data_IF_698022357497
#
_entry.id   IF_698022357497
#
_cell.length_a   1.000
_cell.length_b   1.000
_cell.length_c   1.000
_cell.angle_alpha   90.00
_cell.angle_beta   90.00
_cell.angle_gamma   90.00
#
_symmetry.space_group_name_H-M   'P 1'
#
loop_
_entity.id
_entity.type
_entity.pdbx_description
1 polymer ?
#
# COMPACT_ATOMS: atom_id res chain seq x y z
N UNK A 1 33.17 13.23 42.20
CA UNK A 1 31.78 13.10 41.71
C UNK A 1 31.39 13.88 41.21
N UNK A 2 30.96 15.37 41.18
CA UNK A 2 30.00 16.17 40.75
C UNK A 2 30.04 16.62 39.35
N UNK A 3 31.70 16.87 38.78
CA UNK A 3 31.97 16.67 37.67
C UNK A 3 31.59 15.41 36.60
N UNK A 4 31.33 14.50 37.60
CA UNK A 4 31.10 12.90 36.74
C UNK A 4 29.77 13.17 36.17
N UNK A 5 28.90 14.08 37.50
CA UNK A 5 27.46 13.82 37.51
C UNK A 5 26.70 14.81 36.28
N UNK A 6 27.90 15.65 36.51
CA UNK A 6 27.68 16.84 35.12
C UNK A 6 27.49 16.51 33.91
N UNK A 7 28.90 16.01 33.75
CA UNK A 7 29.12 14.85 31.66
C UNK A 7 28.17 13.95 32.12
N UNK A 8 27.40 13.69 32.92
CA UNK A 8 26.35 12.39 32.60
C UNK A 8 25.00 12.85 32.36
N UNK A 9 24.72 13.71 33.30
CA UNK A 9 23.45 14.80 32.46
C UNK A 9 23.32 15.39 31.58
N UNK A 10 24.38 16.37 30.76
CA UNK A 10 24.76 16.24 29.67
C UNK A 10 24.55 15.95 28.64
N UNK A 11 25.27 14.46 28.94
CA UNK A 11 24.96 13.37 27.78
C UNK A 11 23.97 12.99 27.67
N UNK A 12 23.59 12.88 28.84
CA UNK A 12 21.28 11.78 28.72
C UNK A 12 20.94 13.16 28.23
N UNK A 13 21.06 14.87 28.07
CA UNK A 13 20.11 15.81 27.70
C UNK A 13 20.49 15.73 25.98
N UNK A 14 22.15 15.11 25.34
CA UNK A 14 22.10 15.49 24.31
C UNK A 14 21.40 14.16 23.93
N UNK A 15 21.76 13.01 24.21
CA UNK A 15 21.47 11.63 23.90
C UNK A 15 19.24 11.84 23.50
N UNK A 16 18.53 12.43 24.70
CA UNK A 16 17.53 12.67 24.37
C UNK A 16 17.35 13.76 23.41
N UNK A 17 17.40 14.80 23.30
CA UNK A 17 17.45 15.79 21.90
C UNK A 17 17.65 15.13 20.66
N UNK A 18 18.91 14.32 20.85
CA UNK A 18 19.14 13.26 19.12
C UNK A 18 17.58 12.33 18.90
N UNK A 19 17.16 11.78 20.11
CA UNK A 19 16.30 10.50 20.07
C UNK A 19 15.09 11.46 19.98
N UNK A 20 14.73 12.78 19.90
CA UNK A 20 13.75 13.34 19.57
C UNK A 20 13.91 13.94 18.02
N UNK A 21 15.06 14.44 17.63
CA UNK A 21 15.08 14.57 16.41
C UNK A 21 15.13 13.39 15.32
N UNK A 22 15.69 12.41 15.98
CA UNK A 22 15.18 11.14 15.00
C UNK A 22 14.05 10.70 15.09
N UNK A 23 13.19 10.98 15.76
CA UNK A 23 11.94 10.61 16.02
C UNK A 23 11.00 11.77 15.04
N UNK A 24 11.46 12.82 15.01
CA UNK A 24 10.89 13.93 14.23
C UNK A 24 11.17 13.48 12.93
N UNK A 25 12.82 13.38 12.78
CA UNK A 25 12.39 13.05 10.72
C UNK A 25 12.29 11.87 10.68
N UNK A 26 12.11 10.71 10.96
CA UNK A 26 11.08 9.48 11.08
C UNK A 26 9.98 9.62 10.45
N UNK A 27 9.16 10.75 11.26
CA UNK A 27 7.85 11.32 10.92
C UNK A 27 7.55 11.56 9.89
N UNK A 28 8.61 12.71 9.55
CA UNK A 28 8.77 13.35 7.89
C UNK A 28 8.61 12.51 6.93
N UNK A 29 10.03 11.69 7.24
CA UNK A 29 9.91 10.11 5.76
C UNK A 29 8.62 9.80 6.16
N UNK A 30 8.13 8.84 6.76
CA UNK A 30 6.77 8.26 6.48
C UNK A 30 5.70 9.25 5.99
N UNK A 31 5.39 10.57 6.76
CA UNK A 31 4.56 11.09 5.76
C UNK A 31 4.47 11.76 4.06
N UNK A 32 6.29 11.69 4.32
CA UNK A 32 6.70 12.15 2.89
C UNK A 32 6.47 10.67 1.69
N UNK A 33 6.99 9.49 2.18
CA UNK A 33 6.11 8.43 1.78
C UNK A 33 5.11 8.25 1.29
N UNK A 34 3.95 8.35 2.16
CA UNK A 34 2.34 8.55 2.30
C UNK A 34 2.13 8.77 1.31
N UNK A 35 2.68 10.50 0.93
CA UNK A 35 2.25 11.48 0.21
C UNK A 35 2.88 11.29 -1.40
N UNK A 36 4.01 10.47 -1.26
CA UNK A 36 4.55 9.70 -2.97
C UNK A 36 3.99 8.90 -3.26
N UNK A 37 3.65 7.93 -2.88
CA UNK A 37 2.49 6.82 -2.48
C UNK A 37 1.30 7.31 -3.50
N UNK A 38 0.60 7.86 -2.48
CA UNK A 38 -1.05 8.83 -3.15
C UNK A 38 -1.24 9.19 -4.12
N UNK A 39 0.40 10.27 -4.92
CA UNK A 39 0.64 10.83 -5.80
C UNK A 39 0.53 10.01 -6.99
N UNK A 40 1.36 9.01 -6.76
CA UNK A 40 1.84 7.67 -7.59
C UNK A 40 0.43 7.01 -8.67
N UNK A 41 -0.60 6.76 -7.18
CA UNK A 41 -1.59 6.20 -6.96
C UNK A 41 -2.22 6.94 -7.72
N UNK A 42 -2.61 8.39 -7.57
CA UNK A 42 -3.20 9.34 -8.38
C UNK A 42 -3.05 9.48 -10.11
N UNK A 43 -1.73 9.12 -10.13
CA UNK A 43 -1.21 9.08 -11.97
C UNK A 43 -1.90 8.08 -12.19
N UNK A 44 -1.67 7.07 -11.51
CA UNK A 44 -2.28 5.77 -12.28
C UNK A 44 -3.97 5.56 -12.79
N UNK A 45 -4.19 6.10 -11.63
CA UNK A 45 -5.74 6.47 -11.74
C UNK A 45 -6.00 7.59 -12.83
N UNK A 46 -5.60 8.12 -12.94
CA UNK A 46 -5.81 9.27 -14.15
C UNK A 46 -6.12 8.97 -15.11
N UNK A 47 -4.85 7.87 -15.42
CA UNK A 47 -5.14 7.15 -16.54
C UNK A 47 -6.61 6.10 -17.09
N UNK A 48 -7.23 5.79 -16.06
CA UNK A 48 -8.78 4.69 -15.83
C UNK A 48 -9.47 5.55 -15.68
N UNK A 49 -9.49 6.89 -15.91
CA UNK A 49 -10.66 7.71 -15.74
C UNK A 49 -11.67 7.93 -14.30
N UNK A 50 -10.51 7.67 -13.32
CA UNK A 50 -11.18 7.16 -11.97
C UNK A 50 -10.68 8.16 -11.40
N UNK A 51 -11.92 9.16 -10.00
CA UNK A 51 -11.89 10.27 -9.34
C UNK A 51 -10.20 10.27 -8.84
N UNK A 52 -9.89 11.25 -9.10
CA UNK A 52 -8.52 11.42 -7.78
C UNK A 52 -8.25 11.69 -6.76
N UNK A 53 -9.74 11.39 -5.93
CA UNK A 53 -9.38 11.01 -4.91
C UNK A 53 -10.08 9.39 -4.34
N UNK A 54 -10.05 8.61 -5.20
CA UNK A 54 -10.01 6.99 -5.15
C UNK A 54 -9.19 6.76 -4.42
N UNK A 55 -7.82 6.73 -4.72
CA UNK A 55 -6.79 6.30 -4.09
C UNK A 55 -6.51 6.75 -2.48
N UNK A 56 -7.04 7.91 -1.86
CA UNK A 56 -7.25 8.39 -0.54
C UNK A 56 -8.50 8.06 0.32
N UNK A 57 -9.96 8.04 -0.76
CA UNK A 57 -11.01 7.02 -0.29
C UNK A 57 -10.44 5.46 0.57
N UNK A 58 -9.68 4.73 -0.39
CA UNK A 58 -9.07 3.30 -0.42
C UNK A 58 -8.26 3.21 1.12
N UNK A 59 -7.07 4.23 0.59
CA UNK A 59 -6.49 4.05 2.11
C UNK A 59 -6.99 4.46 3.76
N UNK A 60 -8.53 5.34 3.73
CA UNK A 60 -9.31 5.85 5.14
C UNK A 60 -9.81 4.12 5.09
N UNK A 61 -10.54 3.82 3.96
CA UNK A 61 -11.39 2.83 4.27
C UNK A 61 -10.88 1.56 4.57
N UNK A 62 -9.74 0.96 4.05
CA UNK A 62 -8.76 -0.09 4.65
C UNK A 62 -8.06 0.31 5.88
N UNK A 63 -8.26 1.56 6.06
CA UNK A 63 -7.02 1.76 7.76
C UNK A 63 -8.70 1.59 9.01
N UNK A 64 -10.16 1.72 8.57
CA UNK A 64 -11.46 1.96 9.47
C UNK A 64 -11.40 0.66 9.34
N UNK A 65 -11.65 -0.41 8.16
CA UNK A 65 -12.02 -1.35 8.49
C UNK A 65 -10.53 -2.18 9.16
N UNK A 66 -9.30 -2.34 8.77
CA UNK A 66 -8.50 -3.12 9.37
C UNK A 66 -8.73 -2.64 11.00
N UNK A 67 -8.84 -1.59 11.65
CA UNK A 67 -8.80 -1.36 12.92
C UNK A 67 -10.18 -1.75 13.72
N UNK A 68 -11.27 -1.80 12.63
CA UNK A 68 -12.53 -2.87 13.21
C UNK A 68 -12.15 -4.56 12.90
N UNK A 69 -11.16 -5.06 11.95
CA UNK A 69 -10.95 -6.24 11.98
C UNK A 69 -9.96 -6.73 13.46
N UNK A 70 -9.32 -5.42 13.67
CA UNK A 70 -8.18 -5.86 15.05
C UNK A 70 -6.93 -5.96 14.77
N UNK A 71 -6.19 -5.39 13.46
CA UNK A 71 -4.99 -5.40 13.07
C UNK A 71 -4.67 -4.37 14.17
N UNK A 72 -2.67 -4.76 14.72
CA UNK A 72 -2.10 -3.78 15.23
C UNK A 72 -1.16 -2.26 14.33
N UNK A 73 -1.48 -1.39 15.35
CA UNK A 73 -0.89 0.39 15.09
C UNK A 73 -0.38 0.11 13.58
N UNK A 74 0.96 -1.06 13.90
CA UNK A 74 1.53 -1.06 12.79
C UNK A 74 1.32 -1.86 11.47
N UNK A 75 0.76 -2.66 11.26
CA UNK A 75 -0.08 -3.25 10.14
C UNK A 75 -0.95 -2.70 9.63
N UNK A 76 -1.56 -1.25 10.34
CA UNK A 76 -2.43 -0.43 10.06
C UNK A 76 -1.56 0.97 9.13
N UNK A 77 -0.82 1.08 10.16
CA UNK A 77 0.04 1.75 9.04
C UNK A 77 0.65 1.47 8.03
N UNK A 78 1.05 0.13 7.94
CA UNK A 78 1.70 -0.36 6.55
C UNK A 78 0.57 -0.67 5.61
N UNK A 79 -0.83 -1.15 5.81
CA UNK A 79 -2.00 -0.89 5.35
C UNK A 79 -2.35 0.09 4.59
N UNK A 80 -2.71 1.24 5.59
CA UNK A 80 -2.74 2.55 4.77
C UNK A 80 -2.00 2.93 4.07
N UNK A 81 -0.77 2.92 3.66
CA UNK A 81 0.23 3.12 2.82
C UNK A 81 0.39 1.93 1.29
N UNK A 82 -0.03 0.93 1.69
CA UNK A 82 0.01 -0.32 0.26
C UNK A 82 -1.61 -0.19 -0.75
N UNK A 83 -2.16 0.17 0.46
CA UNK A 83 -3.54 0.01 -0.43
C UNK A 83 -3.93 0.91 -1.29
N UNK A 84 -3.11 2.19 -1.66
CA UNK A 84 -3.63 2.81 -2.87
C UNK A 84 -2.67 2.05 -3.91
N UNK A 85 -1.45 1.31 -3.11
CA UNK A 85 -0.57 0.29 -4.74
C UNK A 85 -1.72 -0.84 -5.36
N UNK A 86 -3.02 -1.18 -5.00
CA UNK A 86 -3.12 -2.19 -5.74
C UNK A 86 -3.90 -1.94 -7.17
N UNK A 87 -3.43 -1.07 -7.34
CA UNK A 87 -3.83 -1.16 -9.31
C UNK A 87 -2.69 -0.52 -9.76
N UNK A 88 -1.38 -0.25 -9.46
CA UNK A 88 -0.13 0.16 -9.68
C UNK A 88 0.41 -0.42 -10.80
N UNK A 89 -0.23 -1.98 -11.37
CA UNK A 89 -0.01 -2.14 -12.58
C UNK A 89 -0.73 -1.93 -13.48
N UNK A 90 -1.88 -1.53 -13.60
CA UNK A 90 -2.83 -0.78 -14.33
C UNK A 90 -1.68 0.12 -15.48
N UNK A 91 -0.32 0.52 -14.76
CA UNK A 91 0.51 1.55 -15.61
C UNK A 91 1.02 0.66 -16.90
N UNK A 92 1.19 -0.53 -17.34
CA UNK A 92 1.19 -1.42 -18.08
C UNK A 92 0.20 -1.83 -19.01
N UNK A 93 -0.67 -1.75 -18.45
CA UNK A 93 -2.44 -1.63 -19.50
C UNK A 93 -2.26 -0.66 -20.73
N UNK A 94 -2.80 -1.09 -21.77
CA UNK A 94 -3.08 -0.37 -23.21
C UNK A 94 -3.89 0.80 -22.76
N UNK A 95 -3.99 1.95 -23.02
CA UNK A 95 -5.20 2.97 -23.19
C UNK A 95 -6.13 2.75 -24.18
N UNK A 96 -5.83 2.06 -24.98
CA UNK A 96 -6.69 1.51 -25.68
C UNK A 96 -7.95 0.46 -24.73
N UNK A 97 -7.46 -0.30 -24.12
CA UNK A 97 -8.68 -1.39 -22.84
C UNK A 97 -8.92 -0.55 -21.58
N UNK A 98 -7.99 0.89 -21.29
CA UNK A 98 -8.27 1.07 -19.63
C UNK A 98 -9.26 2.22 -20.32
N UNK A 99 -9.57 2.76 -21.09
CA UNK A 99 -10.46 3.98 -21.78
C UNK A 99 -11.35 3.52 -22.86
N UNK A 100 -11.57 2.18 -22.59
CA UNK A 100 -12.32 1.71 -24.12
C UNK A 100 -14.04 2.32 -23.28
N UNK A 101 -14.57 2.64 -24.06
CA UNK A 101 -16.07 2.99 -24.19
C UNK A 101 -17.47 2.36 -23.72
N UNK A 102 -16.68 1.29 -23.74
CA UNK A 102 -17.94 0.16 -23.45
C UNK A 102 -17.18 -1.28 -23.04
N UNK A 103 -17.97 -2.53 -22.53
CA UNK A 103 -17.44 -3.37 -22.29
C UNK A 103 -15.90 -4.13 -23.25
N UNK A 104 -15.46 -4.37 -22.02
CA UNK A 104 -14.44 -5.27 -22.48
C UNK A 104 -15.24 -6.86 -23.13
N UNK A 105 -14.17 -6.97 -24.28
CA UNK A 105 -14.63 -8.55 -24.86
C UNK A 105 -13.94 -9.07 -23.88
N UNK A 106 -13.89 -10.93 -23.81
CA UNK A 106 -13.54 -11.49 -22.91
C UNK A 106 -11.72 -11.54 -22.78
N UNK A 107 -11.43 -11.08 -23.83
CA UNK A 107 -9.93 -11.27 -24.41
C UNK A 107 -8.71 -9.99 -24.06
N UNK A 108 -9.65 -9.49 -23.79
CA UNK A 108 -9.46 -7.70 -23.48
C UNK A 108 -9.77 -7.57 -21.75
N UNK A 109 -10.27 -8.61 -21.43
CA UNK A 109 -10.56 -8.44 -19.80
C UNK A 109 -9.76 -9.55 -19.55
N UNK A 110 -8.86 -10.68 -19.97
CA UNK A 110 -8.07 -11.08 -19.96
C UNK A 110 -6.91 -10.19 -19.42
N UNK A 111 -6.38 -9.33 -20.73
CA UNK A 111 -5.24 -8.74 -20.73
C UNK A 111 -5.31 -7.50 -19.40
N UNK A 112 -6.92 -7.07 -18.96
CA UNK A 112 -7.13 -6.25 -17.76
C UNK A 112 -6.63 -7.08 -16.37
N UNK A 113 -6.89 -8.32 -16.66
CA UNK A 113 -6.93 -9.14 -15.39
C UNK A 113 -5.02 -9.12 -15.16
N UNK A 114 -4.58 -9.13 -16.24
CA UNK A 114 -2.81 -9.22 -15.88
C UNK A 114 -2.40 -7.80 -14.93
N UNK A 115 -3.35 -6.67 -14.86
CA UNK A 115 -2.48 -6.15 -14.06
C UNK A 115 -2.01 -5.97 -12.26
N UNK A 116 -2.95 -7.25 -12.05
CA UNK A 116 -2.41 -8.01 -10.60
C UNK A 116 -1.19 -8.48 -10.59
N UNK A 117 -0.99 -9.11 -11.75
CA UNK A 117 0.05 -9.73 -11.76
C UNK A 117 1.62 -8.70 -11.81
N UNK A 118 1.19 -8.24 -12.83
CA UNK A 118 2.15 -6.89 -13.02
C UNK A 118 2.87 -6.34 -11.96
N UNK A 119 1.64 -5.49 -11.46
CA UNK A 119 1.75 -4.93 -9.82
C UNK A 119 2.55 -5.47 -8.77
N UNK A 120 2.17 -7.22 -8.54
CA UNK A 120 2.95 -7.99 -7.84
C UNK A 120 4.39 -8.04 -8.28
N UNK A 121 4.72 -8.08 -10.09
CA UNK A 121 6.18 -8.10 -10.53
C UNK A 121 6.89 -6.98 -10.08
N UNK A 122 6.08 -6.06 -9.92
CA UNK A 122 7.26 -4.83 -9.62
C UNK A 122 7.72 -4.79 -7.92
N UNK A 123 7.06 -5.26 -7.13
CA UNK A 123 7.34 -5.45 -5.58
C UNK A 123 7.94 -6.59 -4.82
N UNK A 124 8.14 -8.05 -5.78
CA UNK A 124 7.80 -9.34 -5.68
C UNK A 124 9.61 -9.60 -4.99
N UNK A 125 10.71 -8.94 -5.23
CA UNK A 125 11.48 -8.95 -5.02
C UNK A 125 12.24 -8.02 -3.73
N UNK A 126 11.36 -7.10 -3.10
CA UNK A 126 11.48 -6.29 -2.09
C UNK A 126 11.74 -6.94 -0.81
N UNK A 127 12.92 -6.60 -0.24
CA UNK A 127 13.29 -7.20 1.08
C UNK A 127 12.66 -6.81 2.10
N UNK A 128 11.96 -5.39 2.14
CA UNK A 128 11.27 -4.85 2.85
C UNK A 128 9.64 -5.11 3.44
N UNK A 129 9.26 -5.31 4.60
CA UNK A 129 8.05 -5.78 4.54
C UNK A 129 6.90 -4.94 3.89
N UNK A 130 6.47 -4.11 3.89
CA UNK A 130 5.83 -2.83 3.84
C UNK A 130 5.40 -3.23 2.00
N UNK A 131 6.58 -3.20 1.48
CA UNK A 131 6.88 -3.94 -0.20
C UNK A 131 6.30 -4.79 -0.23
N UNK A 132 6.60 -6.39 0.73
CA UNK A 132 5.96 -7.17 0.33
C UNK A 132 4.53 -7.55 0.68
N UNK A 133 3.71 -6.50 1.46
CA UNK A 133 2.25 -6.23 1.36
C UNK A 133 1.90 -5.97 -0.05
N UNK A 134 2.83 -4.44 -0.42
CA UNK A 134 1.94 -3.75 -1.60
C UNK A 134 1.94 -5.26 -2.55
N UNK A 135 3.11 -6.04 -2.79
CA UNK A 135 2.90 -6.81 -3.80
C UNK A 135 1.97 -7.77 -3.55
N UNK A 136 1.64 -8.32 -2.74
CA UNK A 136 0.28 -9.10 -2.06
C UNK A 136 -0.95 -8.58 -2.25
N UNK A 137 -0.97 -7.05 -1.92
CA UNK A 137 -2.41 -6.32 -2.25
C UNK A 137 -2.77 -6.06 -3.66
N UNK A 138 -1.32 -5.35 -4.42
CA UNK A 138 -1.31 -5.72 -5.86
C UNK A 138 -1.92 -7.13 -6.85
N UNK A 139 -1.62 -8.14 -6.11
CA UNK A 139 -1.74 -9.51 -6.35
C UNK A 139 -3.27 -10.02 -6.14
N UNK A 140 -3.73 -10.01 -5.28
CA UNK A 140 -4.86 -10.42 -4.82
C UNK A 140 -6.27 -9.84 -4.40
N UNK A 141 -6.24 -8.27 -4.34
CA UNK A 141 -7.26 -7.82 -4.44
C UNK A 141 -8.67 -7.65 -5.24
N UNK A 142 -8.48 -8.41 -5.95
CA UNK A 142 -9.98 -9.21 -7.17
C UNK A 142 -10.00 -10.65 -6.76
N UNK A 143 -9.32 -11.38 -5.67
CA UNK A 143 -9.18 -12.92 -5.41
C UNK A 143 -11.42 -12.43 -4.76
N UNK A 144 -11.86 -13.57 -4.86
CA UNK A 144 -12.88 -13.44 -3.86
C UNK A 144 -13.08 -14.17 -2.87
N UNK A 145 -13.41 -14.32 -1.84
CA UNK A 145 -13.46 -15.21 -0.50
C UNK A 145 -14.16 -16.79 -1.21
N UNK A 146 -15.23 -16.34 -1.93
CA UNK A 146 -15.84 -17.39 -2.86
C UNK A 146 -14.32 -18.60 -3.37
N UNK A 147 -13.92 -18.20 -3.84
CA UNK A 147 -12.44 -18.65 -4.91
C UNK A 147 -12.70 -18.52 -6.46
N UNK A 148 -13.46 -17.55 -6.57
CA UNK A 148 -14.06 -17.07 -8.19
C UNK A 148 -13.60 -15.79 -8.96
N UNK A 149 -12.52 -15.28 -7.86
CA UNK A 149 -11.49 -14.27 -7.93
C UNK A 149 -10.77 -14.51 -8.97
N UNK A 150 -9.69 -13.50 -9.04
CA UNK A 150 -8.27 -14.08 -9.96
C UNK A 150 -7.24 -13.29 -9.09
N UNK A 151 -5.80 -13.41 -10.13
CA UNK A 151 -5.76 -14.21 -11.17
C UNK A 151 -5.61 -15.89 -10.23
N UNK A 152 -5.59 -16.23 -9.30
CA UNK A 152 -5.70 -17.43 -8.48
C UNK A 152 -6.50 -18.71 -8.84
N UNK A 153 -7.69 -17.73 -7.89
CA UNK A 153 -9.01 -18.53 -7.43
C UNK A 153 -8.76 -18.58 -5.86
N UNK A 154 -7.88 -17.75 -5.50
CA UNK A 154 -7.31 -18.08 -3.98
C UNK A 154 -9.06 -18.00 -3.06
N UNK A 155 -8.99 -18.70 -2.02
CA UNK A 155 -10.50 -18.84 -1.13
C UNK A 155 -9.93 -18.20 0.32
N UNK A 156 -10.91 -17.54 0.75
CA UNK A 156 -10.76 -17.68 2.46
C UNK A 156 -9.90 -17.00 3.38
N UNK A 157 -9.15 -17.32 3.78
CA UNK A 157 -7.89 -16.77 4.42
C UNK A 157 -6.44 -17.43 3.57
N UNK A 158 -6.48 -17.78 2.25
CA UNK A 158 -5.92 -18.06 1.87
C UNK A 158 -4.96 -16.51 0.84
N UNK A 159 -6.33 -15.89 0.91
CA UNK A 159 -6.50 -14.43 0.55
C UNK A 159 -5.62 -13.53 1.75
N UNK A 160 -4.34 -12.74 1.53
CA UNK A 160 -3.79 -11.67 2.33
C UNK A 160 -4.95 -10.94 2.85
N UNK A 161 -4.60 -10.48 4.10
CA UNK A 161 -5.43 -9.99 5.25
C UNK A 161 -5.64 -8.45 4.18
N UNK A 162 -4.77 -7.91 3.95
CA UNK A 162 -4.55 -6.53 3.24
C UNK A 162 -4.95 -6.84 2.00
N UNK A 163 -4.91 -7.77 1.33
CA UNK A 163 -6.11 -7.86 0.06
C UNK A 163 -7.13 -7.85 0.02
N UNK A 164 -7.60 -8.52 1.42
CA UNK A 164 -9.01 -8.44 1.18
C UNK A 164 -10.00 -7.65 2.07
N UNK A 165 -9.05 -6.35 2.88
CA UNK A 165 -9.21 -5.42 3.12
C UNK A 165 -9.38 -4.47 2.70
N UNK A 166 -8.70 -4.02 1.15
CA UNK A 166 -8.57 -3.45 0.30
C UNK A 166 -9.42 -3.35 -1.11
N UNK A 167 -10.02 -4.71 -1.19
CA UNK A 167 -11.24 -5.21 -2.21
C UNK A 167 -12.10 -4.73 -2.00
#
# INVERSE_FOLDING_TARGET
LIILLLIIINQKQNINKKNQEISHLNTEIIETQKDLISRLGDVIETRSHETVNHVRRVAKISAVLGKAYGLSNEELQALTIVSPMHDVGKIAISEAILQKPAKLSPKEFEIMKTHTQIGYDIFKNAERQMLKYASLVALEHHERWDGTGYPYGKKGDEISIFARITA
#
